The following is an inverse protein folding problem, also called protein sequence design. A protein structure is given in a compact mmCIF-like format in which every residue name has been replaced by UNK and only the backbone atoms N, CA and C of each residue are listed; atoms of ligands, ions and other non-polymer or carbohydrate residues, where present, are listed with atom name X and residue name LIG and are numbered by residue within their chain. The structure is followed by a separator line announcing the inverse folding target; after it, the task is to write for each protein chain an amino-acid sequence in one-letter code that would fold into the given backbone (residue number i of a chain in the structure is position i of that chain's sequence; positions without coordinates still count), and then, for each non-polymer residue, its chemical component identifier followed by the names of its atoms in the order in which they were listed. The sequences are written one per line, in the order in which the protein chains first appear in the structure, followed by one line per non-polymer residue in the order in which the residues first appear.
data_IF_355407401890
#
_entry.id   IF_355407401890
#
_cell.length_a   1.000
_cell.length_b   1.000
_cell.length_c   1.000
_cell.angle_alpha   90.00
_cell.angle_beta   90.00
_cell.angle_gamma   90.00
#
_symmetry.space_group_name_H-M   'P 1'
#
loop_
_entity.id
_entity.type
_entity.pdbx_description
1 polymer ?
#
# COMPACT_ATOMS: atom_id res chain seq x y z
N UNK A 1 -39.28 -20.60 52.85
CA UNK A 1 -38.53 -19.77 52.43
C UNK A 1 -37.04 -19.59 52.43
N UNK A 2 -36.86 -19.38 50.98
CA UNK A 2 -34.99 -19.46 51.01
C UNK A 2 -34.47 -18.86 49.32
N UNK A 3 -33.42 -18.04 49.79
CA UNK A 3 -32.76 -17.28 49.20
C UNK A 3 -32.73 -17.18 47.02
N UNK A 4 -32.56 -15.95 46.46
CA UNK A 4 -31.60 -15.61 45.71
C UNK A 4 -31.16 -16.88 44.90
N UNK A 5 -31.13 -15.64 43.59
CA UNK A 5 -30.43 -15.30 42.54
C UNK A 5 -30.63 -14.74 41.25
N UNK A 6 -30.14 -13.16 41.57
CA UNK A 6 -29.40 -13.15 39.97
C UNK A 6 -29.88 -13.80 38.66
N UNK A 7 -30.31 -12.35 37.68
CA UNK A 7 -29.85 -12.24 35.88
C UNK A 7 -29.69 -11.30 36.03
N UNK A 8 -28.54 -10.00 35.59
CA UNK A 8 -28.11 -8.80 34.88
C UNK A 8 -28.72 -8.78 33.44
N UNK A 9 -29.61 -7.92 33.57
CA UNK A 9 -29.64 -7.35 31.96
C UNK A 9 -27.98 -7.03 30.69
N UNK A 10 -28.86 -7.24 29.45
CA UNK A 10 -28.01 -6.48 28.56
C UNK A 10 -28.82 -5.82 27.46
N UNK A 11 -28.56 -4.77 27.96
CA UNK A 11 -29.15 -3.66 27.02
C UNK A 11 -28.30 -3.53 25.45
N UNK A 12 -28.70 -3.00 24.25
CA UNK A 12 -28.12 -3.01 23.21
C UNK A 12 -27.06 -1.60 23.42
N UNK A 13 -25.52 -1.62 23.04
CA UNK A 13 -24.94 -1.05 22.51
C UNK A 13 -25.47 -0.02 21.96
N UNK A 14 -24.98 1.27 22.71
CA UNK A 14 -25.30 2.98 21.68
C UNK A 14 -24.47 3.16 20.66
N UNK A 15 -24.58 4.01 19.84
CA UNK A 15 -23.72 4.45 18.66
C UNK A 15 -23.07 5.53 19.11
N UNK A 16 -22.40 5.58 19.04
CA UNK A 16 -20.69 6.36 19.60
C UNK A 16 -21.13 7.73 18.58
N UNK A 17 -21.81 8.61 19.13
CA UNK A 17 -21.87 9.80 19.38
C UNK A 17 -21.06 11.06 19.02
N UNK A 18 -19.82 10.71 19.48
CA UNK A 18 -18.53 11.40 19.47
C UNK A 18 -17.65 11.53 18.21
N UNK A 19 -17.95 10.29 17.49
CA UNK A 19 -17.31 10.66 16.42
C UNK A 19 -18.21 10.89 15.12
N UNK A 20 -19.55 11.09 15.09
CA UNK A 20 -20.23 12.29 14.35
C UNK A 20 -19.66 13.58 14.43
N UNK A 21 -19.92 13.72 16.01
CA UNK A 21 -19.62 15.16 16.01
C UNK A 21 -18.48 15.71 15.64
N UNK A 22 -17.80 14.97 15.70
CA UNK A 22 -16.06 15.34 15.46
C UNK A 22 -15.89 15.39 13.98
N UNK A 23 -16.63 14.48 13.10
CA UNK A 23 -16.75 14.74 11.92
C UNK A 23 -17.31 15.75 11.40
N UNK A 24 -18.58 16.48 11.76
CA UNK A 24 -19.35 17.31 11.23
C UNK A 24 -18.15 18.83 11.56
N UNK A 25 -17.43 18.81 12.85
CA UNK A 25 -16.58 20.05 13.31
C UNK A 25 -16.11 20.25 11.72
N UNK A 26 -14.96 19.13 11.33
CA UNK A 26 -14.22 19.40 10.56
C UNK A 26 -14.78 19.82 9.06
N UNK A 27 -15.97 19.58 8.56
CA UNK A 27 -17.12 20.05 7.63
C UNK A 27 -16.68 21.36 7.34
N UNK A 28 -17.06 22.33 9.12
CA UNK A 28 -17.56 23.47 9.11
C UNK A 28 -16.45 24.59 8.90
N UNK A 29 -15.49 24.11 8.82
CA UNK A 29 -13.82 24.55 8.39
C UNK A 29 -13.57 25.20 7.09
N UNK A 30 -14.93 24.90 5.76
CA UNK A 30 -14.28 25.21 4.34
C UNK A 30 -15.03 26.35 4.03
N UNK A 31 -15.35 27.13 5.13
CA UNK A 31 -16.64 28.00 4.59
C UNK A 31 -16.35 29.63 4.93
N UNK A 32 -15.17 30.22 5.46
CA UNK A 32 -14.77 31.37 5.50
C UNK A 32 -13.12 31.20 4.52
N UNK A 33 -13.52 31.42 3.10
CA UNK A 33 -12.44 32.28 2.16
C UNK A 33 -12.87 33.66 2.40
N UNK A 34 -12.20 34.22 2.79
CA UNK A 34 -12.44 35.82 2.90
C UNK A 34 -11.81 36.98 4.54
N UNK A 35 -10.43 36.70 4.84
CA UNK A 35 -10.17 38.32 5.15
C UNK A 35 -8.76 38.05 5.71
N UNK A 36 -7.56 38.93 5.11
CA UNK A 36 -6.66 38.63 5.46
C UNK A 36 -5.88 38.50 6.88
N UNK A 37 -5.24 37.72 7.06
CA UNK A 37 -3.53 37.27 8.18
C UNK A 37 -2.87 36.37 7.16
N UNK A 38 -1.61 36.81 7.18
CA UNK A 38 -0.55 35.94 6.30
C UNK A 38 0.25 34.92 7.46
N UNK A 39 -0.11 35.69 8.83
CA UNK A 39 0.12 34.66 9.57
C UNK A 39 -0.72 33.40 9.83
N UNK A 40 -1.92 32.85 9.43
CA UNK A 40 -2.39 32.12 9.69
C UNK A 40 -2.25 30.89 8.49
N UNK A 41 -1.45 31.07 7.29
CA UNK A 41 -1.37 30.01 6.17
C UNK A 41 -0.27 28.99 6.84
N UNK A 42 0.81 29.38 7.88
CA UNK A 42 1.98 28.78 8.19
C UNK A 42 1.43 27.91 9.18
N UNK A 43 0.48 28.14 10.09
CA UNK A 43 0.26 27.08 11.21
C UNK A 43 -0.98 26.43 10.31
N UNK A 44 -1.52 26.55 9.39
CA UNK A 44 -2.27 25.86 8.62
C UNK A 44 -1.52 24.69 7.46
N UNK A 45 -0.41 25.27 7.21
CA UNK A 45 0.39 23.74 6.80
C UNK A 45 0.73 23.35 7.57
N UNK A 46 1.38 23.40 9.07
CA UNK A 46 1.63 23.01 10.19
C UNK A 46 0.37 21.67 10.82
N UNK A 47 -0.59 21.83 10.37
CA UNK A 47 -1.87 20.78 10.67
C UNK A 47 -2.19 19.91 9.54
N UNK A 48 -1.04 20.31 8.45
CA UNK A 48 -1.03 18.55 7.77
C UNK A 48 -0.31 17.70 8.46
N UNK A 49 -1.33 16.93 9.13
CA UNK A 49 -0.50 15.77 10.23
C UNK A 49 0.98 15.32 9.74
N UNK A 50 2.03 16.05 10.89
CA UNK A 50 3.41 15.30 10.69
C UNK A 50 2.52 13.70 10.64
N UNK A 51 3.39 13.03 9.71
CA UNK A 51 3.00 11.80 9.39
C UNK A 51 4.18 11.14 11.31
N UNK A 52 2.74 10.22 11.85
CA UNK A 52 3.45 10.04 12.79
C UNK A 52 4.52 9.30 12.37
N UNK A 53 5.29 8.61 14.05
CA UNK A 53 6.38 7.68 13.41
C UNK A 53 5.92 6.39 12.95
N UNK A 54 6.96 6.12 11.69
CA UNK A 54 6.23 5.23 10.58
C UNK A 54 6.44 3.61 11.70
N UNK A 55 4.96 3.36 11.79
CA UNK A 55 4.92 2.45 12.26
C UNK A 55 6.03 1.09 12.10
N UNK A 56 6.21 0.69 13.49
CA UNK A 56 7.08 -0.70 13.09
C UNK A 56 6.71 -1.83 12.06
N UNK A 57 7.58 -2.25 11.14
CA UNK A 57 7.21 -3.64 10.68
C UNK A 57 6.29 -4.95 11.26
N UNK A 58 5.20 -5.21 10.92
CA UNK A 58 4.91 -6.50 11.80
C UNK A 58 5.66 -8.09 11.93
N UNK A 59 6.25 -8.20 10.36
CA UNK A 59 6.80 -9.72 10.06
C UNK A 59 8.20 -9.39 9.68
N UNK A 60 8.11 -8.37 8.60
CA UNK A 60 10.01 -8.11 7.61
C UNK A 60 10.80 -7.11 8.64
N UNK A 61 11.87 -7.55 8.76
CA UNK A 61 12.65 -6.16 9.44
C UNK A 61 12.51 -4.78 8.65
N UNK A 62 13.07 -3.87 9.51
CA UNK A 62 13.43 -2.78 8.75
C UNK A 62 13.78 -2.26 7.57
N UNK A 63 14.70 -3.30 7.40
CA UNK A 63 15.66 -3.45 5.94
C UNK A 63 15.07 -4.27 5.29
N UNK A 64 14.46 -5.44 5.07
CA UNK A 64 13.31 -5.77 4.38
C UNK A 64 11.96 -5.37 3.74
N UNK A 65 11.21 -4.55 4.86
CA UNK A 65 10.58 -3.42 4.77
C UNK A 65 11.00 -2.41 3.25
N UNK A 66 12.24 -1.80 3.98
CA UNK A 66 12.66 -1.19 3.07
C UNK A 66 12.99 -1.42 1.75
N UNK A 67 13.66 -2.36 1.45
CA UNK A 67 13.69 -3.32 0.40
C UNK A 67 12.55 -3.38 -0.68
N UNK A 68 11.36 -3.99 0.25
CA UNK A 68 10.13 -4.36 -0.49
C UNK A 68 9.15 -3.10 -0.91
N UNK A 69 9.96 -1.64 -0.26
CA UNK A 69 9.73 -0.44 -0.40
C UNK A 69 10.10 0.11 -1.64
N UNK A 70 11.50 -0.30 -2.42
CA UNK A 70 11.89 0.32 -3.24
C UNK A 70 11.85 -0.99 -4.49
N UNK A 71 11.23 -2.34 -4.17
CA UNK A 71 10.60 -3.09 -5.20
C UNK A 71 9.36 -2.48 -5.50
N UNK A 72 8.30 -2.25 -5.06
CA UNK A 72 7.01 -1.92 -4.75
C UNK A 72 7.05 -1.03 -5.93
N UNK A 73 7.82 0.79 -5.51
CA UNK A 73 8.40 1.35 -6.26
C UNK A 73 8.70 1.13 -8.06
N UNK A 74 9.32 -0.05 -8.13
CA UNK A 74 10.04 -0.52 -9.34
C UNK A 74 8.55 -1.44 -10.22
N UNK A 75 8.16 -1.69 -9.31
CA UNK A 75 6.67 -2.03 -10.05
C UNK A 75 5.33 -1.64 -10.14
N UNK A 76 5.40 -0.66 -9.52
CA UNK A 76 4.41 0.37 -9.87
C UNK A 76 4.78 1.51 -9.30
N UNK A 77 5.46 2.47 -10.36
CA UNK A 77 5.91 3.55 -10.36
C UNK A 77 5.09 4.89 -10.10
N UNK A 78 5.42 5.50 -9.47
CA UNK A 78 4.58 6.89 -9.57
C UNK A 78 4.55 7.71 -11.30
N UNK A 79 3.63 8.17 -11.06
CA UNK A 79 3.40 8.46 -13.13
C UNK A 79 2.57 10.08 -12.61
N UNK A 80 1.66 10.14 -13.31
CA UNK A 80 0.10 11.15 -13.33
C UNK A 80 -0.26 11.05 -11.61
N UNK A 81 -0.46 9.90 -11.52
CA UNK A 81 -1.21 9.18 -10.01
C UNK A 81 -0.27 8.89 -9.33
N UNK A 82 -0.58 8.52 -7.77
CA UNK A 82 0.35 7.86 -7.01
C UNK A 82 0.87 6.39 -6.92
N UNK A 83 1.91 6.39 -7.01
CA UNK A 83 2.84 5.05 -7.04
C UNK A 83 2.27 4.02 -5.83
N UNK A 84 2.95 2.72 -6.10
CA UNK A 84 2.60 1.66 -5.04
C UNK A 84 3.34 1.87 -3.84
N UNK A 85 4.56 3.00 -3.51
CA UNK A 85 5.30 2.95 -2.40
C UNK A 85 4.44 4.04 -1.70
N UNK A 86 3.99 4.97 -2.50
CA UNK A 86 3.01 6.15 -1.56
C UNK A 86 1.78 5.99 -0.93
N UNK A 87 1.23 4.61 -1.54
CA UNK A 87 -0.15 3.92 -0.98
C UNK A 87 0.21 3.14 -0.19
N UNK A 88 1.74 2.80 0.90
CA UNK A 88 2.39 2.27 1.60
C UNK A 88 2.03 0.30 1.08
N UNK A 89 1.90 0.29 -0.20
CA UNK A 89 1.84 -1.21 -0.48
C UNK A 89 2.68 -2.64 0.00
N UNK A 90 3.94 -1.73 0.53
CA UNK A 90 4.84 -2.58 1.23
C UNK A 90 4.59 -2.96 2.43
N UNK A 91 3.49 -2.24 3.32
CA UNK A 91 3.39 -2.25 4.56
C UNK A 91 1.92 -2.91 4.49
N UNK A 92 1.09 -3.00 3.28
CA UNK A 92 -0.11 -4.11 3.10
C UNK A 92 0.92 -5.50 2.88
N UNK A 93 1.69 -5.45 1.55
CA UNK A 93 2.23 -6.50 1.67
C UNK A 93 3.31 -7.04 3.00
N UNK A 94 4.06 -6.60 4.02
CA UNK A 94 4.28 -7.16 5.45
C UNK A 94 3.61 -7.42 6.45
N UNK A 95 1.73 -7.06 6.33
CA UNK A 95 0.60 -7.33 7.16
C UNK A 95 0.26 -8.44 6.43
N UNK A 96 -0.02 -8.75 5.36
CA UNK A 96 -0.59 -9.99 4.63
C UNK A 96 0.68 -11.14 4.49
N UNK A 97 2.13 -10.79 4.85
CA UNK A 97 2.78 -11.60 5.38
C UNK A 97 2.11 -12.02 6.62
N UNK A 98 2.30 -11.02 7.69
CA UNK A 98 1.77 -11.41 8.80
C UNK A 98 0.68 -11.98 9.46
N UNK A 99 -0.26 -11.98 8.53
CA UNK A 99 -1.44 -12.65 9.04
C UNK A 99 -1.96 -13.83 7.66
N UNK A 100 -1.85 -13.45 6.59
CA UNK A 100 -2.20 -14.74 5.89
C UNK A 100 -1.32 -15.69 5.48
N UNK A 101 0.24 -15.15 5.28
CA UNK A 101 1.22 -16.52 4.75
C UNK A 101 1.63 -17.83 6.06
N UNK A 102 1.55 -18.46 5.37
CA UNK A 102 2.15 -19.55 6.50
C UNK A 102 3.55 -19.97 6.77
N UNK A 103 4.23 -20.25 7.64
CA UNK A 103 5.65 -20.00 7.96
C UNK A 103 6.68 -20.41 6.84
N UNK A 104 6.32 -21.82 5.89
CA UNK A 104 6.91 -21.72 4.50
C UNK A 104 6.56 -20.73 3.52
N UNK A 105 5.65 -20.08 3.44
CA UNK A 105 5.53 -19.15 2.54
C UNK A 105 6.08 -17.83 2.90
N UNK A 106 6.26 -17.48 4.56
CA UNK A 106 6.86 -16.47 5.04
C UNK A 106 8.39 -16.63 5.07
N UNK A 107 9.18 -17.81 5.10
CA UNK A 107 10.42 -18.12 4.88
C UNK A 107 11.00 -17.71 3.44
N UNK A 108 10.10 -18.77 2.53
CA UNK A 108 10.56 -18.43 1.36
C UNK A 108 10.39 -16.40 0.08
N UNK A 109 10.06 -15.80 1.01
CA UNK A 109 9.54 -14.82 0.78
C UNK A 109 10.75 -13.67 1.10
N UNK A 110 11.10 -13.67 2.74
CA UNK A 110 12.98 -13.23 3.42
C UNK A 110 13.15 -13.61 2.02
N UNK A 111 13.60 -15.37 2.09
CA UNK A 111 14.92 -15.62 1.57
C UNK A 111 14.95 -14.60 -0.03
N UNK A 112 13.69 -14.75 -0.95
CA UNK A 112 13.87 -14.15 -1.89
C UNK A 112 14.46 -12.98 -1.87
N UNK A 113 13.78 -11.67 -0.81
CA UNK A 113 14.52 -10.74 -0.64
C UNK A 113 15.83 -10.35 -0.56
N UNK A 114 16.26 -11.43 0.65
CA UNK A 114 17.90 -11.88 0.15
C UNK A 114 18.58 -12.60 -0.68
N UNK A 115 17.77 -12.64 -1.56
CA UNK A 115 18.53 -13.63 -2.97
C UNK A 115 18.58 -12.43 -3.77
N UNK A 116 17.51 -11.19 -3.83
CA UNK A 116 18.25 -9.92 -4.95
C UNK A 116 19.29 -8.80 -3.93
N UNK A 117 18.93 -8.75 -2.91
CA UNK A 117 20.05 -8.22 -2.34
C UNK A 117 21.59 -8.55 -2.41
N UNK A 118 21.51 -10.48 -2.31
CA UNK A 118 23.01 -10.57 -2.58
C UNK A 118 23.41 -10.83 -3.98
N UNK A 119 22.43 -10.69 -4.82
CA UNK A 119 23.00 -10.98 -6.27
C UNK A 119 23.51 -9.47 -6.50
N UNK A 120 22.59 -8.07 -5.79
CA UNK A 120 23.47 -6.58 -5.94
C UNK A 120 24.73 -6.42 -5.43
N UNK A 121 24.97 -7.28 -4.69
CA UNK A 121 26.21 -7.45 -3.69
C UNK A 121 27.31 -8.48 -4.87
N UNK A 122 26.65 -8.97 -5.29
CA UNK A 122 27.62 -10.03 -5.77
C UNK A 122 28.46 -9.16 -7.48
N UNK A 123 26.87 -8.39 -8.26
CA UNK A 123 27.49 -7.59 -9.29
C UNK A 123 28.10 -6.41 -8.84
N UNK A 124 28.06 -5.55 -7.75
CA UNK A 124 28.40 -4.13 -7.48
C UNK A 124 28.79 -4.04 -6.50
N UNK A 125 28.98 -5.01 -5.44
CA UNK A 125 29.61 -5.25 -3.87
C UNK A 125 28.94 -3.97 -3.05
N UNK A 126 27.51 -3.48 -3.51
CA UNK A 126 26.02 -2.73 -2.80
C UNK A 126 25.29 -3.56 -2.53
N UNK A 127 24.27 -3.08 -1.43
CA UNK A 127 23.23 -3.92 -1.67
C UNK A 127 22.08 -3.34 -2.51
N UNK A 128 21.22 -3.89 -2.89
CA UNK A 128 20.43 -3.62 -4.07
C UNK A 128 19.54 -1.99 -4.28
N UNK A 129 19.15 -1.69 -2.94
CA UNK A 129 18.95 -0.22 -2.84
C UNK A 129 19.78 0.71 -2.95
N UNK A 130 21.13 0.21 -3.36
CA UNK A 130 22.44 1.40 -3.48
C UNK A 130 22.92 0.83 -4.67
N UNK A 131 22.37 0.36 -5.05
CA UNK A 131 22.36 0.02 -6.88
C UNK A 131 21.97 1.27 -7.98
N UNK A 132 22.85 1.44 -9.00
CA UNK A 132 22.04 2.93 -9.82
C UNK A 132 20.57 2.83 -10.23
N UNK A 133 19.67 3.09 -10.70
CA UNK A 133 18.37 2.61 -10.98
C UNK A 133 18.78 1.82 -12.32
N UNK A 134 19.40 2.15 -13.06
CA UNK A 134 19.25 1.26 -14.17
C UNK A 134 19.91 -0.45 -14.49
N UNK A 135 20.96 -0.51 -12.82
CA UNK A 135 21.34 -1.77 -12.81
C UNK A 135 19.93 -2.43 -11.82
N UNK A 136 19.22 -1.85 -10.84
CA UNK A 136 18.50 -2.00 -10.36
C UNK A 136 17.43 -2.99 -11.53
N UNK A 137 16.82 -2.01 -12.22
CA UNK A 137 15.81 -2.25 -13.41
C UNK A 137 16.61 -3.27 -14.17
N UNK A 138 17.81 -3.90 -14.55
CA UNK A 138 18.58 -4.54 -15.12
C UNK A 138 18.35 -6.38 -14.29
N UNK A 139 18.68 -6.19 -12.58
CA UNK A 139 18.96 -7.14 -12.09
C UNK A 139 17.39 -7.99 -11.96
N UNK A 140 16.07 -6.90 -11.79
CA UNK A 140 14.72 -7.33 -11.56
C UNK A 140 14.09 -7.93 -12.72
N UNK A 141 14.79 -7.17 -14.08
CA UNK A 141 14.24 -8.00 -15.42
C UNK A 141 15.21 -9.44 -15.42
N UNK A 142 16.52 -9.52 -14.76
CA UNK A 142 17.08 -10.85 -14.97
C UNK A 142 16.19 -11.93 -14.31
N UNK A 143 15.42 -11.32 -12.74
CA UNK A 143 14.71 -12.18 -11.76
C UNK A 143 13.67 -12.43 -12.60
N UNK A 144 13.10 -11.38 -13.03
CA UNK A 144 11.47 -11.75 -14.31
C UNK A 144 11.53 -12.43 -15.18
N UNK A 145 12.50 -12.63 -16.06
CA UNK A 145 13.52 -13.57 -16.93
C UNK A 145 13.51 -15.24 -16.31
N UNK A 146 13.93 -15.11 -14.96
CA UNK A 146 14.17 -16.59 -13.97
C UNK A 146 15.72 -16.85 -14.93
N UNK A 147 16.59 -15.34 -15.29
CA UNK A 147 17.71 -15.72 -15.57
C UNK A 147 19.17 -15.40 -14.67
N UNK A 148 20.25 -15.27 -15.16
CA UNK A 148 21.58 -15.60 -14.40
C UNK A 148 21.26 -14.07 -13.66
N UNK A 149 21.62 -14.09 -12.92
CA UNK A 149 22.13 -15.13 -11.43
C UNK A 149 20.67 -15.36 -10.91
N UNK A 150 19.87 -14.91 -10.87
CA UNK A 150 18.59 -16.18 -10.79
C UNK A 150 18.23 -17.12 -11.88
N UNK A 151 16.95 -17.79 -11.01
CA UNK A 151 16.32 -19.04 -11.65
C UNK A 151 15.26 -19.12 -12.09
N UNK A 152 13.94 -19.96 -11.94
CA UNK A 152 13.02 -20.50 -12.25
C UNK A 152 11.92 -20.25 -10.63
N UNK A 153 12.85 -20.79 -10.06
CA UNK A 153 12.03 -20.31 -8.22
C UNK A 153 12.09 -18.88 -8.16
N UNK A 154 13.19 -18.11 -8.58
CA UNK A 154 13.29 -16.76 -8.06
C UNK A 154 12.12 -16.05 -9.12
N UNK A 155 12.05 -16.25 -10.14
CA UNK A 155 11.12 -15.83 -10.86
C UNK A 155 9.41 -15.85 -10.50
N UNK A 156 9.31 -17.20 -9.68
CA UNK A 156 8.07 -17.55 -8.70
C UNK A 156 7.86 -16.30 -7.87
N UNK A 157 8.90 -16.38 -7.19
CA UNK A 157 9.24 -15.22 -5.44
C UNK A 157 8.78 -14.39 -6.40
N UNK A 158 8.90 -13.62 -7.54
CA UNK A 158 9.06 -12.14 -7.95
C UNK A 158 7.76 -12.30 -8.62
N UNK A 159 7.26 -13.13 -8.85
CA UNK A 159 5.94 -12.70 -9.78
C UNK A 159 4.84 -12.89 -8.75
N UNK A 160 4.71 -13.68 -7.60
CA UNK A 160 4.39 -13.72 -6.21
C UNK A 160 4.38 -12.17 -5.39
N UNK A 161 5.38 -11.26 -5.33
CA UNK A 161 5.51 -10.34 -4.50
C UNK A 161 4.95 -9.40 -5.87
N UNK A 162 4.84 -9.48 -7.35
CA UNK A 162 3.93 -8.46 -7.91
C UNK A 162 2.54 -8.11 -8.00
N UNK A 163 2.61 -9.53 -7.60
CA UNK A 163 0.86 -10.17 -6.91
C UNK A 163 0.65 -9.21 -5.84
N UNK A 164 1.36 -9.00 -4.81
CA UNK A 164 1.02 -8.63 -3.80
C UNK A 164 0.95 -7.40 -3.40
N UNK A 165 1.74 -6.69 -4.49
CA UNK A 165 2.40 -4.88 -4.76
C UNK A 165 0.55 -4.56 -5.48
N UNK A 166 0.57 -5.35 -6.67
CA UNK A 166 -0.87 -4.83 -7.41
C UNK A 166 -2.10 -4.82 -6.56
N UNK A 167 -1.79 -6.33 -5.36
CA UNK A 167 -3.47 -6.49 -4.98
C UNK A 167 -3.25 -5.07 -4.19
N UNK A 168 -2.28 -5.08 -3.26
CA UNK A 168 -1.84 -3.46 -2.19
C UNK A 168 -2.21 -2.12 -3.15
N UNK A 169 -1.83 -2.46 -4.15
CA UNK A 169 -2.03 -0.56 -4.59
C UNK A 169 -3.63 -0.71 -5.34
N UNK A 170 -4.28 -1.76 -6.47
CA UNK A 170 -5.42 -1.23 -6.52
C UNK A 170 -6.67 -1.76 -5.86
N UNK A 171 -6.59 -2.31 -4.56
CA UNK A 171 -7.28 -1.80 -3.61
C UNK A 171 -6.84 -0.98 -2.31
N UNK A 172 -5.98 0.31 -2.86
CA UNK A 172 -5.76 1.35 -2.29
C UNK A 172 -6.91 2.34 -3.25
N UNK A 173 -7.21 3.51 -2.29
CA UNK A 173 -7.92 5.30 -3.24
C UNK A 173 -6.88 5.51 -4.42
N UNK A 174 -5.84 5.49 -4.29
CA UNK A 174 -5.10 5.84 -6.00
C UNK A 174 -5.60 5.11 -7.08
N UNK A 175 -5.47 3.44 -6.47
CA UNK A 175 -5.00 2.62 -7.65
C UNK A 175 -6.59 2.52 -8.24
N UNK A 176 -7.63 2.23 -7.34
CA UNK A 176 -9.11 1.86 -7.41
C UNK A 176 -9.77 2.88 -8.31
N UNK A 177 -9.90 4.70 -7.74
CA UNK A 177 -9.91 5.77 -7.94
C UNK A 177 -9.42 6.75 -9.18
N UNK A 178 -8.31 7.34 -8.88
CA UNK A 178 -7.45 7.91 -9.60
C UNK A 178 -6.95 7.36 -10.31
N UNK A 179 -6.11 6.10 -10.66
CA UNK A 179 -5.46 5.29 -11.43
C UNK A 179 -6.85 4.54 -12.76
N UNK A 180 -7.75 4.06 -11.99
CA UNK A 180 -9.07 3.23 -12.80
C UNK A 180 -10.24 4.57 -12.85
N UNK A 181 -11.00 4.30 -14.02
CA UNK A 181 -12.09 4.84 -13.35
C UNK A 181 -13.13 4.17 -12.73
N UNK A 182 -13.40 4.31 -11.51
CA UNK A 182 -14.47 3.68 -10.48
C UNK A 182 -15.56 3.82 -11.16
N UNK A 183 -15.94 2.43 -11.27
CA UNK A 183 -17.61 2.15 -11.62
C UNK A 183 -18.18 1.30 -10.46
N UNK A 184 -18.50 2.01 -9.61
CA UNK A 184 -19.15 1.31 -8.10
C UNK A 184 -20.80 0.12 -8.45
N UNK A 185 -21.48 0.62 -9.66
CA UNK A 185 -22.47 0.19 -9.59
C UNK A 185 -22.35 0.21 -11.31
N UNK A 186 -21.85 -1.10 -11.62
CA UNK A 186 -21.59 -1.58 -13.39
C UNK A 186 -23.35 -1.74 -13.64
N UNK A 187 -23.76 -0.75 -14.30
CA UNK A 187 -25.09 -0.64 -14.72
C UNK A 187 -25.30 -1.82 -16.26
N UNK A 188 -26.11 -1.74 -16.67
CA UNK A 188 -26.33 -2.43 -18.07
C UNK A 188 -25.07 -2.82 -19.04
N UNK A 189 -24.30 -3.90 -19.25
CA UNK A 189 -23.71 -4.03 -20.04
C UNK A 189 -23.91 -2.98 -21.26
N UNK A 190 -22.75 -2.47 -22.09
CA UNK A 190 -22.75 -1.78 -22.91
C UNK A 190 -21.79 -2.27 -24.15
N UNK A 191 -22.01 -2.46 -24.67
CA UNK A 191 -21.11 -3.83 -25.99
C UNK A 191 -20.13 -2.87 -26.68
N UNK A 192 -20.34 -1.99 -27.21
CA UNK A 192 -19.81 -0.46 -27.50
C UNK A 192 -19.68 0.71 -26.85
N UNK A 193 -18.36 0.91 -26.51
CA UNK A 193 -17.50 2.19 -25.76
C UNK A 193 -16.62 2.73 -26.85
N UNK A 194 -17.02 3.95 -27.07
CA UNK A 194 -16.01 4.47 -27.82
C UNK A 194 -14.43 4.83 -26.91
N UNK A 195 -13.34 4.27 -27.00
CA UNK A 195 -12.16 3.86 -25.96
C UNK A 195 -11.21 5.19 -27.20
N UNK A 196 -10.39 6.17 -26.02
CA UNK A 196 -9.31 6.97 -26.41
C UNK A 196 -8.26 7.25 -25.66
N UNK A 197 -7.25 7.30 -26.09
CA UNK A 197 -5.71 7.20 -25.38
C UNK A 197 -5.88 8.13 -23.55
N UNK A 198 -6.97 8.77 -23.48
CA UNK A 198 -7.71 9.12 -21.76
C UNK A 198 -8.18 8.13 -21.49
N UNK A 199 -8.91 7.26 -21.63
CA UNK A 199 -9.30 6.05 -21.60
C UNK A 199 -8.97 5.51 -20.47
N UNK A 200 -9.52 5.62 -18.72
CA UNK A 200 -8.50 4.77 -18.35
C UNK A 200 -9.34 3.09 -17.94
N UNK A 201 -8.57 2.10 -17.74
CA UNK A 201 -9.24 0.79 -17.38
C UNK A 201 -10.19 1.03 -16.00
N UNK A 202 -11.34 0.35 -16.35
CA UNK A 202 -12.44 0.53 -15.38
C UNK A 202 -12.28 -0.42 -13.74
N UNK A 203 -12.49 -0.18 -12.29
CA UNK A 203 -12.25 -0.41 -11.14
C UNK A 203 -13.56 -1.03 -11.00
N UNK A 204 -14.10 -1.85 -10.68
CA UNK A 204 -15.28 -2.48 -10.32
C UNK A 204 -15.97 -2.54 -8.70
#
# INVERSE_FOLDING_TARGET
MQQNRDRAGHGPAQPDHARRTALMRIGALCGLAGLGDLGLLADALAAAPAAGKPAAPEFLSPAELQLTGVLADLVIPRTDTPGALDVGAHRTVDHLLAVCAEAPAQAACKAGLARIDAAARASGGKPFIALPPARQVALLQALDAGSAPFGPADQGFFRQLKGYVAFAYYTSEAGASQELAYLPVPGGFKGDVKVSPSTHAWAI
#
